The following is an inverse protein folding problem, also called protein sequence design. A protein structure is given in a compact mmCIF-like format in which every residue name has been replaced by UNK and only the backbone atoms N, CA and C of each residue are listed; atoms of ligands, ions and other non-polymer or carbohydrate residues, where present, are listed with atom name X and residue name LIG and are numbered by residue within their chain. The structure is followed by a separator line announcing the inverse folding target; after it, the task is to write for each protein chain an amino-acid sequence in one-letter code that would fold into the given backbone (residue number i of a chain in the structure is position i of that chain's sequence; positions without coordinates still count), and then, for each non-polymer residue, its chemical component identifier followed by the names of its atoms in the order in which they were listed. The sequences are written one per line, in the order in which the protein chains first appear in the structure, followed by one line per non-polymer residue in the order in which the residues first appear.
data_IF_745774302428
#
_entry.id   IF_745774302428
#
_cell.length_a   1.000
_cell.length_b   1.000
_cell.length_c   1.000
_cell.angle_alpha   90.00
_cell.angle_beta   90.00
_cell.angle_gamma   90.00
#
_symmetry.space_group_name_H-M   'P 1'
#
loop_
_entity.id
_entity.type
_entity.pdbx_description
1 polymer ?
#
# COMPACT_ATOMS: atom_id res chain seq x y z
N UNK A 1 -5.69 17.78 -6.16
CA UNK A 1 -4.93 16.69 -5.32
C UNK A 1 -4.02 16.88 -6.54
N UNK A 2 -2.36 16.83 -5.78
CA UNK A 2 -1.24 17.26 -6.88
C UNK A 2 -0.32 16.24 -6.81
N UNK A 3 0.69 16.01 -7.90
CA UNK A 3 1.31 14.70 -7.74
C UNK A 3 2.54 14.92 -8.62
N UNK A 4 3.81 14.18 -8.66
CA UNK A 4 4.60 14.16 -9.61
C UNK A 4 5.02 12.61 -9.86
N UNK A 5 5.16 12.42 -11.65
CA UNK A 5 5.63 10.91 -11.62
C UNK A 5 6.16 11.29 -13.18
N UNK A 6 7.38 10.86 -12.87
CA UNK A 6 8.28 11.05 -13.97
C UNK A 6 8.55 11.78 -15.00
N UNK A 7 8.80 13.05 -13.74
CA UNK A 7 9.41 14.68 -14.20
C UNK A 7 7.90 14.73 -14.95
N UNK A 8 6.49 14.86 -15.03
CA UNK A 8 5.43 15.54 -15.17
C UNK A 8 4.59 15.87 -13.41
N UNK A 9 4.76 17.03 -13.29
CA UNK A 9 3.58 17.56 -12.10
C UNK A 9 2.12 17.77 -12.37
N UNK A 10 1.34 16.99 -12.05
CA UNK A 10 -0.02 16.84 -12.46
C UNK A 10 -1.00 17.55 -11.69
N UNK A 11 -1.63 18.30 -11.78
CA UNK A 11 -2.38 19.57 -11.02
C UNK A 11 -3.89 19.20 -11.28
N UNK A 12 -4.45 18.29 -10.33
CA UNK A 12 -6.41 18.59 -10.50
C UNK A 12 -6.58 19.67 -9.47
N UNK A 13 -7.07 20.45 -10.38
CA UNK A 13 -7.99 22.32 -9.63
C UNK A 13 -8.96 21.86 -9.65
N UNK A 14 -10.22 22.62 -8.94
CA UNK A 14 -11.55 23.60 -9.30
C UNK A 14 -11.00 24.19 -10.10
N UNK A 15 -12.25 24.61 -10.71
CA UNK A 15 -12.75 25.29 -11.85
C UNK A 15 -12.18 26.83 -11.43
N UNK A 16 -12.19 27.32 -10.61
CA UNK A 16 -11.83 28.90 -9.74
C UNK A 16 -10.28 28.79 -10.08
N UNK A 17 -10.02 27.79 -9.11
CA UNK A 17 -8.17 27.55 -9.33
C UNK A 17 -7.67 27.33 -10.88
N UNK A 18 -8.24 26.72 -11.34
CA UNK A 18 -8.01 26.89 -12.58
C UNK A 18 -7.90 27.93 -13.61
N UNK A 19 -9.08 28.67 -13.55
CA UNK A 19 -8.77 29.95 -14.58
C UNK A 19 -8.36 31.20 -13.59
N UNK A 20 -7.82 30.66 -12.20
CA UNK A 20 -6.71 31.95 -11.47
C UNK A 20 -5.36 31.51 -12.11
N UNK A 21 -5.19 30.07 -11.92
CA UNK A 21 -3.90 29.37 -12.56
C UNK A 21 -3.43 30.02 -13.84
N UNK A 22 -4.15 30.00 -14.96
CA UNK A 22 -3.99 30.60 -16.46
C UNK A 22 -2.98 29.63 -17.09
N UNK A 23 -3.30 28.72 -16.91
CA UNK A 23 -2.39 27.70 -17.47
C UNK A 23 -3.11 26.64 -18.39
N UNK A 24 -2.85 26.01 -19.74
CA UNK A 24 -3.45 25.43 -20.34
C UNK A 24 -3.45 23.88 -19.65
N UNK A 25 -4.84 23.49 -19.63
CA UNK A 25 -5.49 22.61 -19.41
C UNK A 25 -6.88 21.37 -19.58
N UNK A 26 -7.71 20.26 -19.49
CA UNK A 26 -7.97 19.82 -19.86
C UNK A 26 -9.07 19.38 -18.90
N UNK A 27 -10.77 19.63 -18.69
CA UNK A 27 -11.59 19.37 -18.00
C UNK A 27 -11.58 17.58 -17.71
N UNK A 28 -11.83 17.32 -16.64
CA UNK A 28 -11.71 16.20 -15.62
C UNK A 28 -13.02 15.23 -16.52
N UNK A 29 -12.37 14.21 -16.81
CA UNK A 29 -13.46 13.12 -17.29
C UNK A 29 -14.55 12.59 -16.70
N UNK A 30 -14.30 12.44 -15.46
CA UNK A 30 -15.54 12.47 -14.19
C UNK A 30 -16.51 13.00 -13.98
N UNK A 31 -16.48 14.67 -14.47
CA UNK A 31 -17.52 15.59 -13.80
C UNK A 31 -17.65 15.96 -15.07
N UNK A 32 -19.59 15.60 -15.10
CA UNK A 32 -20.01 15.99 -16.14
C UNK A 32 -20.29 17.58 -16.49
N UNK A 33 -20.29 18.33 -14.81
CA UNK A 33 -20.44 20.13 -15.07
C UNK A 33 -19.10 20.37 -15.01
N UNK A 34 -18.14 19.99 -15.27
CA UNK A 34 -16.83 20.46 -16.11
C UNK A 34 -15.97 21.29 -14.66
N UNK A 35 -16.54 21.22 -13.28
CA UNK A 35 -16.17 21.87 -12.04
C UNK A 35 -14.48 21.65 -11.89
N UNK A 36 -13.58 20.45 -12.32
CA UNK A 36 -12.51 19.89 -12.07
C UNK A 36 -11.77 20.67 -13.50
N UNK A 37 -10.54 20.31 -14.06
CA UNK A 37 -9.46 20.66 -14.88
C UNK A 37 -8.27 19.87 -14.03
N UNK A 38 -7.59 19.23 -15.30
CA UNK A 38 -6.22 18.79 -14.96
C UNK A 38 -5.26 19.36 -15.88
N UNK A 39 -4.24 19.98 -15.23
CA UNK A 39 -3.43 20.43 -15.47
C UNK A 39 -2.18 19.95 -15.68
N UNK A 40 -1.12 19.33 -16.72
CA UNK A 40 -0.25 18.63 -16.85
C UNK A 40 0.74 19.90 -17.35
N UNK A 41 1.93 19.68 -16.54
CA UNK A 41 3.40 20.30 -16.40
C UNK A 41 4.54 19.34 -16.86
N UNK A 42 4.93 19.34 -18.03
CA UNK A 42 6.55 18.41 -18.15
C UNK A 42 7.21 19.08 -18.33
N UNK A 43 8.36 18.93 -16.52
CA UNK A 43 9.43 19.25 -15.93
C UNK A 43 10.80 19.11 -16.75
N UNK A 44 10.63 17.99 -17.85
CA UNK A 44 11.54 17.31 -18.28
C UNK A 44 11.59 18.13 -19.79
N UNK A 45 10.66 18.38 -20.17
CA UNK A 45 11.03 19.24 -21.65
C UNK A 45 11.93 20.83 -21.43
N UNK A 46 13.04 20.78 -22.38
CA UNK A 46 13.93 21.66 -22.98
C UNK A 46 12.99 23.15 -23.09
N UNK A 47 12.11 23.35 -22.54
CA UNK A 47 11.50 24.32 -22.62
C UNK A 47 11.01 24.60 -20.83
N UNK A 48 11.19 24.18 -20.20
CA UNK A 48 11.36 23.83 -18.46
C UNK A 48 12.97 24.46 -17.96
N UNK A 49 13.77 24.51 -19.10
CA UNK A 49 15.05 25.45 -18.06
C UNK A 49 14.49 26.64 -17.86
N UNK A 50 15.13 27.11 -16.49
CA UNK A 50 15.26 28.55 -16.28
C UNK A 50 15.88 29.48 -17.43
N UNK A 51 15.02 30.84 -17.72
CA UNK A 51 14.91 31.41 -19.09
C UNK A 51 14.41 31.49 -20.26
N UNK A 52 13.81 29.91 -19.83
CA UNK A 52 13.23 29.85 -21.76
C UNK A 52 11.71 30.48 -21.32
N UNK A 53 10.54 31.00 -22.30
CA UNK A 53 9.27 31.22 -22.10
C UNK A 53 8.37 30.29 -21.18
N UNK A 54 9.01 28.96 -21.73
CA UNK A 54 7.81 28.11 -20.72
C UNK A 54 7.90 28.11 -19.10
N UNK A 55 9.35 28.08 -18.80
CA UNK A 55 9.66 27.82 -17.52
C UNK A 55 8.99 29.18 -17.16
N UNK A 56 9.37 30.57 -17.74
CA UNK A 56 8.75 31.95 -17.17
C UNK A 56 7.57 32.10 -16.62
N UNK A 57 6.67 31.56 -17.93
CA UNK A 57 5.23 31.52 -17.56
C UNK A 57 4.96 30.76 -16.51
N UNK A 58 5.56 29.56 -15.98
CA UNK A 58 4.71 28.55 -15.35
C UNK A 58 5.37 29.23 -13.91
N UNK A 59 6.89 29.94 -13.68
CA UNK A 59 6.81 30.54 -12.95
C UNK A 59 6.20 31.67 -12.56
N UNK A 60 5.76 32.53 -13.03
CA UNK A 60 5.28 33.18 -13.07
C UNK A 60 3.59 33.45 -12.45
N UNK A 61 2.88 32.13 -12.79
CA UNK A 61 1.41 32.15 -12.75
C UNK A 61 1.84 31.51 -11.16
N UNK A 62 2.98 30.74 -10.80
CA UNK A 62 2.93 29.99 -9.16
C UNK A 62 3.14 31.47 -8.29
N UNK A 63 3.99 32.77 -9.03
CA UNK A 63 4.47 33.43 -8.27
C UNK A 63 3.33 34.77 -7.83
N UNK A 64 2.09 34.64 -8.48
CA UNK A 64 1.59 36.01 -8.96
C UNK A 64 0.14 35.24 -9.03
N UNK A 65 -0.46 34.34 -9.86
CA UNK A 65 -1.76 33.95 -10.13
C UNK A 65 -2.06 32.79 -9.03
N UNK A 66 -0.91 31.88 -9.09
CA UNK A 66 -1.21 30.82 -7.53
C UNK A 66 -0.35 31.09 -6.83
N UNK A 67 -0.23 31.77 -5.80
CA UNK A 67 0.79 31.97 -5.01
C UNK A 67 0.40 31.45 -3.80
N UNK A 68 -0.77 30.95 -3.47
CA UNK A 68 -1.59 30.22 -2.46
C UNK A 68 -0.92 29.54 -1.93
N UNK A 69 -0.16 28.99 -0.78
CA UNK A 69 0.99 27.51 -0.09
C UNK A 69 0.27 26.31 0.00
N UNK A 70 0.67 25.21 -0.71
CA UNK A 70 -0.54 24.35 -0.41
C UNK A 70 0.41 23.22 -0.35
N UNK A 71 -0.08 21.86 1.08
CA UNK A 71 0.56 21.04 1.03
C UNK A 71 0.68 19.94 0.22
N UNK A 72 2.22 19.39 -0.21
CA UNK A 72 2.69 17.82 -0.42
C UNK A 72 3.31 17.23 0.32
N UNK A 73 3.14 15.75 -0.53
CA UNK A 73 4.01 14.80 0.54
C UNK A 73 4.68 14.68 -0.89
N UNK A 74 5.95 14.39 -0.39
CA UNK A 74 7.15 14.10 -1.36
C UNK A 74 7.63 12.83 -0.64
N UNK A 75 8.47 11.77 -1.15
CA UNK A 75 9.24 10.89 -0.71
C UNK A 75 10.30 10.44 -2.43
N UNK A 76 11.20 10.13 -2.03
CA UNK A 76 12.39 9.97 -3.37
C UNK A 76 13.00 8.85 -2.22
N UNK A 77 13.02 7.54 -3.80
CA UNK A 77 13.58 6.69 -3.03
C UNK A 77 14.24 6.38 -4.60
N UNK A 78 15.09 5.55 -4.39
CA UNK A 78 16.12 4.84 -5.59
C UNK A 78 15.26 3.71 -6.00
N UNK A 79 15.82 2.99 -7.48
CA UNK A 79 14.82 2.01 -7.74
C UNK A 79 14.99 0.41 -6.60
N UNK A 80 15.52 0.29 -5.43
CA UNK A 80 15.64 -0.67 -4.67
C UNK A 80 14.93 -0.25 -3.62
N UNK A 81 14.25 1.03 -3.65
CA UNK A 81 13.49 1.28 -2.71
C UNK A 81 13.81 1.53 -1.74
N UNK A 82 15.55 2.35 -1.57
CA UNK A 82 15.72 2.88 0.09
C UNK A 82 15.25 4.37 -0.42
N UNK A 83 15.25 5.18 0.71
CA UNK A 83 14.73 6.69 1.01
C UNK A 83 15.99 7.17 0.60
N UNK A 84 16.23 8.68 -0.19
CA UNK A 84 17.12 9.04 -0.83
C UNK A 84 16.87 10.21 0.30
N UNK A 85 17.68 11.17 0.39
CA UNK A 85 17.76 12.52 0.91
C UNK A 85 16.74 13.42 -0.03
N UNK A 86 15.93 14.22 0.64
CA UNK A 86 15.31 15.24 -0.24
C UNK A 86 16.42 16.73 0.78
N UNK A 87 16.17 17.77 -0.23
CA UNK A 87 16.28 18.89 -0.01
C UNK A 87 15.44 19.60 -0.10
N UNK A 88 14.98 20.70 0.93
CA UNK A 88 13.98 21.52 0.99
C UNK A 88 14.48 22.95 1.09
N UNK A 89 13.68 24.26 -0.01
CA UNK A 89 14.41 25.26 0.43
C UNK A 89 13.76 25.81 1.95
N UNK A 90 15.00 27.01 2.18
CA UNK A 90 14.40 27.34 3.61
C UNK A 90 13.04 27.88 3.78
N UNK A 91 12.34 28.09 3.26
CA UNK A 91 10.65 28.71 2.69
C UNK A 91 9.91 27.74 2.85
N UNK A 92 10.48 26.17 2.93
CA UNK A 92 9.38 25.40 3.41
C UNK A 92 9.32 24.58 4.24
N UNK A 93 8.32 24.69 4.99
CA UNK A 93 8.42 23.76 6.24
C UNK A 93 8.26 22.47 5.80
N UNK A 94 8.83 21.55 6.10
CA UNK A 94 9.17 20.07 5.82
C UNK A 94 9.20 19.33 7.16
N UNK A 95 8.37 18.73 7.16
CA UNK A 95 8.42 17.56 8.20
C UNK A 95 8.38 16.20 7.79
N UNK A 96 9.02 15.71 8.07
CA UNK A 96 9.62 13.84 8.28
C UNK A 96 8.36 13.20 8.65
N UNK A 97 8.15 12.48 7.60
CA UNK A 97 6.74 11.58 7.80
C UNK A 97 7.34 10.10 7.92
N UNK A 98 7.12 9.57 9.00
CA UNK A 98 7.30 8.10 9.50
C UNK A 98 6.33 7.28 8.47
N UNK A 99 6.05 6.30 8.47
CA UNK A 99 5.12 5.29 8.77
C UNK A 99 4.76 4.16 10.02
N UNK A 100 3.92 4.07 10.39
CA UNK A 100 3.14 3.17 11.21
C UNK A 100 3.19 2.46 10.76
N UNK A 101 3.68 0.84 11.44
CA UNK A 101 3.33 -0.60 11.28
C UNK A 101 2.67 -0.88 12.90
N UNK A 102 1.99 -1.47 12.72
CA UNK A 102 1.20 -2.26 13.64
C UNK A 102 0.66 -3.93 13.36
N UNK A 103 0.98 -4.57 14.36
CA UNK A 103 1.01 -5.81 14.10
C UNK A 103 -0.09 -6.61 14.90
N UNK A 104 -0.61 -7.22 15.21
CA UNK A 104 -2.07 -7.67 15.84
C UNK A 104 -2.29 -9.29 15.99
N UNK A 105 -2.03 -9.90 16.77
CA UNK A 105 -2.37 -11.17 16.69
C UNK A 105 -3.70 -11.70 16.54
N UNK A 106 -3.66 -12.63 15.93
CA UNK A 106 -5.36 -13.34 15.56
C UNK A 106 -5.42 -13.98 16.14
N UNK A 107 -5.87 -14.41 17.30
CA UNK A 107 -5.83 -15.56 18.29
C UNK A 107 -7.49 -16.64 17.61
N UNK A 108 -7.15 -17.86 17.63
CA UNK A 108 -8.46 -18.34 17.81
C UNK A 108 -9.80 -18.22 16.53
N UNK A 109 -8.83 -18.01 15.20
CA UNK A 109 -9.58 -18.23 14.18
C UNK A 109 -9.13 -18.71 13.14
N UNK A 110 -10.57 -18.71 12.46
CA UNK A 110 -10.78 -19.90 11.28
C UNK A 110 -9.93 -19.09 10.31
N UNK A 111 -8.65 -19.97 9.67
CA UNK A 111 -7.57 -19.76 9.00
C UNK A 111 -8.33 -20.19 7.17
N UNK A 112 -8.87 -19.79 6.33
CA UNK A 112 -9.34 -20.42 5.20
C UNK A 112 -8.37 -21.01 4.58
N UNK A 113 -8.74 -22.69 3.73
CA UNK A 113 -8.04 -23.22 2.95
C UNK A 113 -7.85 -21.94 1.32
N UNK A 114 -6.56 -22.06 1.36
CA UNK A 114 -5.95 -21.03 0.34
C UNK A 114 -5.54 -22.01 -1.74
N UNK A 115 -5.54 -23.50 -0.90
CA UNK A 115 -5.47 -24.18 -1.74
C UNK A 115 -6.19 -24.01 -3.38
N UNK A 116 -7.13 -24.26 -3.24
CA UNK A 116 -8.12 -24.07 -4.62
C UNK A 116 -8.07 -22.29 -5.45
N UNK A 117 -7.44 -21.58 -4.80
CA UNK A 117 -6.91 -20.75 -5.48
C UNK A 117 -5.28 -20.42 -6.25
N UNK A 118 -4.41 -21.61 -6.23
CA UNK A 118 -3.55 -21.48 -6.46
C UNK A 118 -2.98 -21.69 -7.89
N UNK A 119 -3.89 -21.87 -8.71
CA UNK A 119 -4.11 -21.95 -9.70
C UNK A 119 -5.24 -21.27 -10.54
N UNK A 120 -4.49 -21.00 -11.40
CA UNK A 120 -5.56 -19.73 -12.20
C UNK A 120 -6.33 -20.40 -13.26
N UNK A 121 -7.78 -20.65 -12.75
CA UNK A 121 -8.55 -20.59 -13.83
C UNK A 121 -9.93 -19.46 -13.76
N UNK A 122 -9.37 -18.73 -14.81
CA UNK A 122 -9.86 -17.81 -15.24
C UNK A 122 -11.77 -18.08 -15.48
N UNK A 123 -12.11 -19.10 -15.79
CA UNK A 123 -13.36 -19.43 -16.28
C UNK A 123 -13.84 -20.41 -15.45
N UNK A 124 -13.27 -21.04 -14.15
CA UNK A 124 -13.96 -21.51 -13.22
C UNK A 124 -14.88 -21.05 -12.44
N UNK A 125 -16.00 -21.13 -12.17
CA UNK A 125 -17.11 -20.09 -11.24
C UNK A 125 -16.17 -21.11 -9.81
N UNK A 126 -16.09 -22.34 -9.92
CA UNK A 126 -15.87 -22.13 -8.04
C UNK A 126 -14.19 -21.59 -8.25
N UNK A 127 -13.40 -21.76 -8.92
CA UNK A 127 -12.11 -21.09 -8.57
C UNK A 127 -12.79 -19.19 -8.27
N UNK A 128 -13.62 -18.85 -8.96
CA UNK A 128 -14.14 -17.50 -8.61
C UNK A 128 -14.80 -17.25 -7.30
N UNK A 129 -15.67 -18.36 -6.86
CA UNK A 129 -16.00 -18.20 -5.91
C UNK A 129 -15.28 -18.38 -4.50
N UNK A 130 -14.04 -19.43 -4.45
CA UNK A 130 -12.90 -19.60 -4.03
C UNK A 130 -12.34 -17.93 -3.47
N UNK A 131 -12.36 -17.39 -4.11
CA UNK A 131 -11.43 -16.26 -4.37
C UNK A 131 -11.99 -15.40 -3.73
N UNK A 132 -13.79 -15.03 -3.95
CA UNK A 132 -14.59 -13.84 -3.34
C UNK A 132 -14.36 -14.28 -1.92
N UNK A 133 -14.77 -15.75 -1.40
CA UNK A 133 -14.87 -15.99 -0.22
C UNK A 133 -13.63 -16.00 0.60
N UNK A 134 -12.43 -15.96 0.13
CA UNK A 134 -11.18 -15.48 0.78
C UNK A 134 -11.16 -14.20 0.94
N UNK A 135 -11.64 -13.20 -0.40
CA UNK A 135 -11.46 -11.52 -0.17
C UNK A 135 -12.25 -11.25 1.15
N UNK A 136 -13.51 -11.64 1.06
CA UNK A 136 -14.23 -11.48 2.57
C UNK A 136 -13.76 -11.57 3.35
N UNK A 137 -13.43 -13.12 3.55
CA UNK A 137 -12.85 -13.49 5.07
C UNK A 137 -11.41 -12.60 5.44
N UNK A 138 -10.64 -11.88 4.21
CA UNK A 138 -9.54 -11.30 4.55
C UNK A 138 -9.74 -9.67 5.03
N UNK A 139 -10.78 -9.55 4.47
CA UNK A 139 -11.47 -8.23 5.04
C UNK A 139 -12.09 -8.14 6.29
N UNK A 140 -13.02 -9.00 6.77
CA UNK A 140 -13.12 -8.95 8.13
C UNK A 140 -12.09 -9.34 8.73
N UNK A 141 -10.70 -10.20 8.20
CA UNK A 141 -9.60 -10.25 9.03
C UNK A 141 -8.83 -8.43 9.60
N UNK A 142 -9.09 -7.83 8.89
CA UNK A 142 -8.31 -6.52 8.79
C UNK A 142 -9.21 -5.61 9.27
N UNK A 143 -10.59 -5.98 9.63
CA UNK A 143 -11.28 -5.31 10.74
C UNK A 143 -11.62 -6.06 12.16
N UNK A 144 -10.05 -7.40 12.31
CA UNK A 144 -10.62 -7.93 13.85
C UNK A 144 -11.43 -8.43 13.97
N UNK A 145 -12.82 -8.75 12.51
CA UNK A 145 -14.19 -9.23 13.41
C UNK A 145 -14.00 -10.77 13.82
N UNK A 146 -15.06 -10.75 15.29
CA UNK A 146 -15.38 -11.88 15.65
C UNK A 146 -16.11 -12.64 14.74
N UNK A 147 -16.40 -12.45 13.51
CA UNK A 147 -17.03 -13.70 12.65
C UNK A 147 -16.34 -14.56 12.02
N UNK A 148 -14.89 -14.31 12.51
CA UNK A 148 -13.86 -15.43 11.98
C UNK A 148 -13.17 -16.48 12.91
N UNK A 149 -13.75 -15.57 14.17
CA UNK A 149 -13.39 -16.33 15.61
C UNK A 149 -13.87 -18.24 15.37
N UNK A 150 -12.97 -19.22 15.68
CA UNK A 150 -13.29 -20.38 15.89
C UNK A 150 -14.83 -20.45 16.68
N UNK A 151 -15.61 -21.05 16.71
CA UNK A 151 -16.63 -21.39 17.16
C UNK A 151 -18.13 -20.49 17.27
N UNK A 152 -17.70 -19.30 16.96
CA UNK A 152 -18.91 -18.25 16.49
C UNK A 152 -20.08 -18.65 16.28
N UNK A 153 -21.13 -18.11 16.98
CA UNK A 153 -22.64 -19.05 17.11
C UNK A 153 -23.66 -17.62 17.04
N UNK A 154 -23.40 -16.33 16.23
CA UNK A 154 -24.20 -15.67 15.94
C UNK A 154 -25.59 -15.99 15.64
N UNK A 155 -26.30 -15.52 16.37
CA UNK A 155 -27.76 -15.13 16.10
C UNK A 155 -27.86 -15.32 14.29
N UNK A 156 -28.19 -16.07 13.41
CA UNK A 156 -28.40 -16.08 11.61
C UNK A 156 -29.73 -15.05 11.72
N UNK A 157 -30.39 -14.43 12.67
CA UNK A 157 -31.01 -13.11 12.26
C UNK A 157 -30.37 -11.79 12.01
N UNK A 158 -29.11 -11.88 12.79
CA UNK A 158 -28.22 -10.77 12.91
C UNK A 158 -27.20 -11.28 11.83
N UNK A 159 -26.41 -12.09 11.70
CA UNK A 159 -25.01 -12.67 10.64
C UNK A 159 -25.22 -13.60 10.22
N UNK A 160 -25.05 -13.93 8.49
CA UNK A 160 -25.90 -15.56 8.11
C UNK A 160 -24.03 -16.27 7.59
N UNK A 161 -22.98 -15.22 7.81
CA UNK A 161 -21.61 -15.53 7.51
C UNK A 161 -21.33 -16.40 7.86
N UNK A 162 -20.42 -17.50 7.28
CA UNK A 162 -19.50 -18.14 8.06
C UNK A 162 -18.41 -18.33 7.10
N UNK A 163 -17.25 -18.71 8.19
CA UNK A 163 -15.51 -18.13 7.58
C UNK A 163 -15.93 -19.79 6.83
N UNK A 164 -14.88 -19.46 5.36
CA UNK A 164 -14.74 -20.66 4.44
C UNK A 164 -13.99 -21.73 5.15
N UNK A 165 -14.12 -23.07 4.80
CA UNK A 165 -13.76 -24.07 5.34
C UNK A 165 -11.98 -23.74 5.81
N UNK A 166 -11.24 -24.31 6.73
CA UNK A 166 -10.31 -24.65 6.99
C UNK A 166 -9.44 -25.82 5.88
N UNK A 167 -7.98 -25.82 5.66
CA UNK A 167 -7.62 -26.96 4.95
C UNK A 167 -7.94 -28.37 5.28
N UNK A 168 -8.35 -29.54 4.79
CA UNK A 168 -8.95 -30.56 5.02
C UNK A 168 -7.61 -31.08 4.85
N UNK A 169 -6.42 -31.62 6.65
CA UNK A 169 -6.07 -33.03 6.64
C UNK A 169 -6.81 -34.07 6.84
N UNK A 170 -5.96 -35.39 6.13
CA UNK A 170 -6.84 -36.57 6.07
C UNK A 170 -7.38 -37.37 7.49
N UNK A 171 -6.67 -36.67 8.91
CA UNK A 171 -6.35 -37.09 9.78
C UNK A 171 -7.50 -36.53 11.20
N UNK A 172 -8.31 -35.20 10.75
CA UNK A 172 -8.82 -34.58 11.95
C UNK A 172 -9.92 -34.27 11.12
N UNK A 173 -11.11 -34.92 12.05
CA UNK A 173 -12.75 -34.78 12.03
C UNK A 173 -12.99 -33.61 12.45
N UNK A 174 -12.28 -33.24 13.48
CA UNK A 174 -12.74 -31.43 14.20
C UNK A 174 -11.49 -30.61 13.75
N UNK A 175 -12.06 -29.68 13.12
CA UNK A 175 -11.22 -28.46 12.69
C UNK A 175 -10.47 -27.68 13.92
N UNK A 176 -9.65 -27.26 14.18
CA UNK A 176 -8.30 -26.44 15.28
C UNK A 176 -8.52 -25.51 15.28
N UNK A 177 -9.10 -24.42 16.12
CA UNK A 177 -8.49 -23.22 15.94
C UNK A 177 -7.16 -22.61 15.56
N UNK A 178 -6.68 -21.98 14.47
CA UNK A 178 -6.07 -21.37 13.83
C UNK A 178 -5.30 -19.81 14.88
N UNK A 179 -4.01 -19.16 14.78
CA UNK A 179 -3.32 -18.37 14.91
C UNK A 179 -2.94 -17.72 13.66
N UNK A 180 -3.09 -16.74 13.76
CA UNK A 180 -2.16 -15.73 12.85
C UNK A 180 -1.53 -14.15 13.09
N UNK A 181 -1.11 -13.60 12.41
CA UNK A 181 -0.57 -12.05 12.52
C UNK A 181 -1.00 -11.35 11.24
N UNK A 182 -1.22 -10.21 11.60
CA UNK A 182 -2.06 -9.15 10.58
C UNK A 182 -1.30 -7.90 11.03
N UNK A 183 -0.40 -7.77 9.84
CA UNK A 183 0.16 -6.47 9.84
C UNK A 183 0.16 -5.39 9.06
N UNK A 184 -0.73 -4.37 9.76
CA UNK A 184 -0.81 -2.77 9.35
C UNK A 184 0.51 -2.17 8.93
N UNK A 185 0.19 -1.35 8.09
CA UNK A 185 1.23 -0.25 7.51
C UNK A 185 0.52 0.70 6.97
N UNK A 186 0.53 1.87 7.64
CA UNK A 186 -0.02 3.10 7.49
C UNK A 186 0.66 4.32 7.39
N UNK A 187 0.30 5.24 6.49
CA UNK A 187 1.38 6.29 5.74
C UNK A 187 1.13 6.52 4.54
N UNK A 188 2.71 7.64 4.45
CA UNK A 188 2.71 7.17 2.59
C UNK A 188 4.32 6.62 2.46
N UNK A 189 3.18 5.06 1.23
CA UNK A 189 4.22 4.53 1.27
C UNK A 189 4.37 4.27 -0.43
N UNK A 190 5.89 4.19 -0.64
CA UNK A 190 6.19 4.46 -1.95
C UNK A 190 5.99 3.08 -2.84
N UNK A 191 5.84 3.45 -4.22
CA UNK A 191 5.22 1.82 -4.89
C UNK A 191 6.15 0.85 -4.87
N UNK A 192 7.62 1.38 -4.44
CA UNK A 192 8.78 0.61 -4.73
C UNK A 192 9.05 -0.42 -3.20
N UNK A 193 8.30 0.49 -2.32
CA UNK A 193 8.82 0.25 -0.76
C UNK A 193 7.36 -1.56 -1.12
N UNK A 194 6.70 -1.30 -1.22
CA UNK A 194 5.35 -2.24 -1.80
C UNK A 194 6.04 -3.23 -2.42
N UNK A 195 6.79 -3.16 -3.73
CA UNK A 195 7.05 -3.89 -4.43
C UNK A 195 8.52 -4.92 -3.64
N UNK A 196 9.01 -4.12 -2.92
CA UNK A 196 10.48 -4.88 -2.02
C UNK A 196 9.45 -5.77 -0.60
N UNK A 197 8.10 -5.24 0.22
CA UNK A 197 7.20 -6.39 0.72
C UNK A 197 7.29 -7.33 0.29
N UNK A 198 6.53 -7.65 -1.31
CA UNK A 198 6.16 -8.70 -1.84
C UNK A 198 6.90 -9.51 -2.12
N UNK A 199 8.14 -8.95 -2.42
CA UNK A 199 9.37 -9.81 -2.86
C UNK A 199 9.85 -10.77 -1.62
N UNK A 200 10.11 -9.97 -0.42
CA UNK A 200 10.24 -10.23 0.87
C UNK A 200 9.25 -11.66 1.63
N UNK A 201 8.24 -11.09 1.17
CA UNK A 201 6.65 -12.30 1.53
C UNK A 201 7.07 -13.33 0.49
N UNK A 202 7.66 -13.28 -0.82
CA UNK A 202 7.93 -14.28 -1.25
C UNK A 202 8.85 -15.25 -1.16
N UNK A 203 10.46 -14.94 -1.13
CA UNK A 203 11.35 -15.05 -0.13
C UNK A 203 11.00 -15.94 1.03
N UNK A 204 9.91 -15.35 1.68
CA UNK A 204 9.52 -16.14 3.24
C UNK A 204 8.97 -17.67 3.26
N UNK A 205 7.91 -17.68 2.08
CA UNK A 205 7.48 -18.59 1.51
C UNK A 205 8.10 -19.96 1.01
N UNK A 206 9.29 -19.47 0.04
CA UNK A 206 10.14 -20.25 -0.63
C UNK A 206 10.93 -20.84 0.81
N UNK A 207 11.61 -20.09 1.70
CA UNK A 207 12.59 -20.55 2.72
C UNK A 207 11.83 -21.36 3.83
N UNK A 208 10.20 -21.39 3.89
CA UNK A 208 9.51 -22.19 4.52
C UNK A 208 9.62 -23.72 4.08
N UNK A 209 9.54 -24.13 2.60
CA UNK A 209 9.36 -25.00 1.99
C UNK A 209 10.99 -25.68 1.84
N UNK A 210 11.80 -25.15 1.98
CA UNK A 210 13.37 -25.99 2.19
C UNK A 210 13.66 -25.90 3.16
N UNK A 211 13.83 -26.97 3.90
CA UNK A 211 15.18 -27.06 5.11
C UNK A 211 16.57 -26.48 4.97
N UNK A 212 17.06 -25.70 5.76
CA UNK A 212 18.25 -25.28 5.98
C UNK A 212 19.44 -25.35 4.82
N UNK A 213 20.35 -24.19 4.70
CA UNK A 213 21.58 -24.22 5.61
C UNK A 213 21.64 -23.09 6.22
N UNK A 214 22.35 -23.19 7.09
CA UNK A 214 23.01 -21.73 7.73
C UNK A 214 24.04 -21.22 6.63
N UNK A 215 23.66 -19.60 6.79
CA UNK A 215 24.92 -18.52 5.78
C UNK A 215 23.73 -17.70 4.86
N UNK A 216 23.33 -16.97 4.83
CA UNK A 216 23.60 -15.09 4.12
C UNK A 216 23.56 -14.02 4.97
N UNK A 217 24.55 -13.47 5.48
CA UNK A 217 24.64 -12.48 6.35
C UNK A 217 24.75 -11.17 5.23
N UNK A 218 24.05 -10.43 5.52
CA UNK A 218 24.56 -8.99 4.99
C UNK A 218 23.15 -8.08 3.92
N UNK A 219 22.95 -7.36 4.40
CA UNK A 219 21.77 -6.16 3.77
C UNK A 219 20.34 -5.87 4.36
N UNK A 220 20.42 -4.85 5.58
CA UNK A 220 18.94 -4.49 6.06
C UNK A 220 18.98 -5.75 6.90
N UNK A 221 19.35 -5.53 8.06
CA UNK A 221 18.60 -6.96 9.26
C UNK A 221 17.29 -6.69 9.35
N UNK A 222 16.26 -8.12 8.79
CA UNK A 222 15.51 -8.34 9.16
C UNK A 222 15.12 -9.02 9.99
N UNK A 223 14.97 -8.66 11.19
CA UNK A 223 15.79 -9.68 12.29
C UNK A 223 13.92 -10.02 12.71
N UNK A 224 13.56 -11.49 12.36
CA UNK A 224 12.61 -12.51 12.52
C UNK A 224 13.28 -12.63 13.84
N UNK A 225 13.07 -12.44 15.17
CA UNK A 225 13.02 -12.82 16.37
C UNK A 225 11.65 -13.69 17.22
N UNK A 226 12.00 -15.33 17.48
CA UNK A 226 11.14 -16.28 17.86
C UNK A 226 10.76 -15.66 19.21
N UNK A 227 9.56 -15.50 19.72
CA UNK A 227 10.01 -16.40 21.20
C UNK A 227 9.85 -17.60 21.47
N UNK A 228 10.25 -18.10 23.06
CA UNK A 228 10.17 -19.35 23.29
C UNK A 228 8.73 -19.92 23.06
N UNK A 229 7.43 -19.33 22.51
CA UNK A 229 6.66 -19.75 22.37
C UNK A 229 6.27 -20.04 20.85
N UNK A 230 7.16 -19.53 20.07
CA UNK A 230 7.21 -19.79 18.55
C UNK A 230 6.26 -18.84 17.62
N UNK A 231 5.91 -17.64 18.12
CA UNK A 231 5.15 -16.22 17.43
C UNK A 231 6.46 -15.49 16.82
N UNK A 232 6.05 -15.38 15.80
CA UNK A 232 7.01 -14.32 14.79
C UNK A 232 7.09 -13.24 15.27
N UNK A 233 8.01 -12.23 15.78
CA UNK A 233 7.82 -11.05 15.81
C UNK A 233 8.82 -10.68 14.29
N UNK A 234 8.22 -9.89 13.40
CA UNK A 234 8.75 -9.30 12.67
C UNK A 234 8.90 -7.90 12.89
N UNK A 235 10.42 -8.16 13.34
CA UNK A 235 11.23 -6.69 13.91
C UNK A 235 11.65 -5.94 12.70
N UNK A 236 11.01 -4.46 12.11
CA UNK A 236 11.85 -3.48 11.09
C UNK A 236 13.05 -2.98 11.34
N UNK A 237 14.01 -3.59 11.44
CA UNK A 237 15.33 -2.54 11.72
C UNK A 237 15.56 -1.45 10.51
N UNK A 238 15.12 -0.29 10.94
CA UNK A 238 16.01 0.59 9.64
C UNK A 238 17.20 1.31 10.35
N UNK A 239 18.10 1.18 9.75
CA UNK A 239 19.66 1.82 10.12
C UNK A 239 19.65 3.17 10.89
N UNK A 240 19.66 3.37 12.05
CA UNK A 240 19.85 4.77 12.72
C UNK A 240 21.19 4.80 12.10
N UNK A 241 21.60 5.78 11.57
CA UNK A 241 23.21 6.26 11.28
C UNK A 241 24.10 4.87 10.57
#
# INVERSE_FOLDING_TARGET
MQYIRNGKLILNLTKDSYEQLGLSGKPSTFHKDRQRYVVEIELNKPAMIPGKPGFERINWCFENTFAAPFSMLFASVDPQGVSLPLEFPASARATPMTFNIQSTCLNNVVIPDATPIRTIGKNDLRWRRSVSELYEWIGLASMQSERITFGDNIDPFLCVYSPPPPPTTEDQQDSRPSSGCLIEISGFIPSQSIVRILEALRLFNIKQIRSVPKYIEYFGRLSLEFDDLGAANIRINFPID
#
